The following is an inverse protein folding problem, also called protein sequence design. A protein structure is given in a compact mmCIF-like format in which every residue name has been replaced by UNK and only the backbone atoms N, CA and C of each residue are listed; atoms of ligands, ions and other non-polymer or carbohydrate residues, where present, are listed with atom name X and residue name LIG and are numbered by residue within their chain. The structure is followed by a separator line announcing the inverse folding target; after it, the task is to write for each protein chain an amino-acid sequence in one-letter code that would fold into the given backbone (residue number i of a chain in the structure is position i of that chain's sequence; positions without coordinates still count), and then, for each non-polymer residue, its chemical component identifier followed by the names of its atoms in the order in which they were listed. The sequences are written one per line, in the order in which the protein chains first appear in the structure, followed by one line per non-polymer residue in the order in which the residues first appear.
data_IF_444948904240
#
_entry.id   IF_444948904240
#
_cell.length_a   1.000
_cell.length_b   1.000
_cell.length_c   1.000
_cell.angle_alpha   90.00
_cell.angle_beta   90.00
_cell.angle_gamma   90.00
#
_symmetry.space_group_name_H-M   'P 1'
#
loop_
_entity.id
_entity.type
_entity.pdbx_description
1 polymer ?
#
# COMPACT_ATOMS: atom_id res chain seq x y z
N UNK A 1 10.14 2.75 -23.37
CA UNK A 1 8.90 2.61 -22.69
C UNK A 1 7.55 3.30 -22.78
N UNK A 2 6.47 2.97 -22.71
CA UNK A 2 5.34 3.30 -23.10
C UNK A 2 4.65 4.59 -22.82
N UNK A 3 4.71 5.07 -23.44
CA UNK A 3 3.66 6.71 -23.32
C UNK A 3 2.41 6.55 -21.92
N UNK A 4 1.82 5.74 -23.20
CA UNK A 4 0.15 5.71 -22.73
C UNK A 4 0.17 4.82 -21.12
N UNK A 5 1.28 3.74 -20.84
CA UNK A 5 1.28 3.21 -19.45
C UNK A 5 1.87 4.30 -18.83
N UNK A 6 3.16 4.66 -18.61
CA UNK A 6 3.51 5.68 -17.90
C UNK A 6 2.42 7.18 -17.68
N UNK A 7 1.53 7.54 -18.85
CA UNK A 7 0.28 8.42 -18.73
C UNK A 7 -0.67 7.64 -17.98
N UNK A 8 -0.84 6.80 -17.36
CA UNK A 8 -1.84 5.96 -16.99
C UNK A 8 -1.56 6.11 -15.60
N UNK A 9 -0.28 5.53 -15.67
CA UNK A 9 0.33 5.25 -13.90
C UNK A 9 0.21 6.74 -13.15
N UNK A 10 1.08 7.62 -13.53
CA UNK A 10 0.62 8.93 -13.44
C UNK A 10 -0.46 9.61 -13.02
N UNK A 11 -1.85 9.64 -14.02
CA UNK A 11 -2.84 10.23 -13.35
C UNK A 11 -3.72 9.35 -12.23
N UNK A 12 -3.22 7.76 -12.29
CA UNK A 12 -3.50 7.03 -11.36
C UNK A 12 -3.36 7.43 -9.66
N UNK A 13 -1.61 7.69 -9.77
CA UNK A 13 -1.20 8.05 -8.26
C UNK A 13 -2.35 9.53 -8.18
N UNK A 14 -1.70 10.24 -8.75
CA UNK A 14 -2.74 11.67 -8.69
C UNK A 14 -3.93 11.60 -8.05
N UNK A 15 -5.29 10.61 -8.56
CA UNK A 15 -5.47 10.44 -8.04
C UNK A 15 -6.10 9.40 -6.57
N UNK A 16 -5.27 8.65 -6.57
CA UNK A 16 -4.70 8.02 -5.17
C UNK A 16 -4.63 8.90 -4.36
N UNK A 17 -3.59 9.85 -4.34
CA UNK A 17 -3.47 10.58 -3.11
C UNK A 17 -4.47 11.64 -3.13
N UNK A 18 -5.15 12.20 -4.16
CA UNK A 18 -6.10 13.16 -4.01
C UNK A 18 -7.50 12.54 -3.13
N UNK A 19 -7.22 11.24 -3.34
CA UNK A 19 -8.58 10.21 -2.13
C UNK A 19 -7.97 10.35 -0.79
N UNK A 20 -6.48 9.84 -0.94
CA UNK A 20 -6.10 9.54 0.72
C UNK A 20 -6.04 10.87 1.48
N UNK A 21 -5.57 11.85 0.28
CA UNK A 21 -5.91 13.45 1.18
C UNK A 21 -7.00 13.79 2.11
N UNK A 22 -7.96 13.36 0.74
CA UNK A 22 -9.57 13.86 1.24
C UNK A 22 -10.05 13.20 2.98
N UNK A 23 -9.29 11.51 2.92
CA UNK A 23 -10.02 10.56 3.99
C UNK A 23 -9.28 11.11 5.04
N UNK A 24 -7.55 11.59 5.12
CA UNK A 24 -7.17 11.83 5.78
C UNK A 24 -7.78 13.82 6.33
N UNK A 25 -8.09 15.01 5.21
CA UNK A 25 -8.54 15.70 6.11
C UNK A 25 -9.69 15.71 7.36
N UNK A 26 -10.88 14.45 6.52
CA UNK A 26 -12.28 13.65 7.38
C UNK A 26 -11.54 13.42 8.38
N UNK A 27 -10.60 12.59 8.58
CA UNK A 27 -9.91 12.07 10.10
C UNK A 27 -9.70 12.79 10.90
N UNK A 28 -9.11 13.94 10.35
CA UNK A 28 -8.43 15.22 10.70
C UNK A 28 -9.09 15.99 11.75
N UNK A 29 -10.86 16.25 10.91
CA UNK A 29 -11.96 17.06 11.64
C UNK A 29 -12.36 16.62 12.72
N UNK A 30 -12.44 14.94 12.53
CA UNK A 30 -13.25 13.78 13.56
C UNK A 30 -12.07 13.92 14.68
N UNK A 31 -11.07 13.66 14.38
CA UNK A 31 -10.37 13.07 15.88
C UNK A 31 -9.18 13.69 16.12
N UNK A 32 -8.84 14.84 15.33
CA UNK A 32 -7.67 15.92 15.61
C UNK A 32 -6.13 15.50 15.65
N UNK A 33 -5.34 16.38 15.21
CA UNK A 33 -4.04 16.11 15.21
C UNK A 33 -3.34 15.06 15.97
N UNK A 34 -3.53 15.29 17.37
CA UNK A 34 -2.95 14.28 18.47
C UNK A 34 -3.53 12.45 18.24
N UNK A 35 -5.03 12.74 17.60
CA UNK A 35 -5.06 11.32 17.47
C UNK A 35 -3.89 9.89 16.95
N UNK A 36 -3.61 8.84 17.32
CA UNK A 36 -2.42 8.14 17.13
C UNK A 36 -3.19 7.06 16.22
N UNK A 37 -2.17 6.78 15.05
CA UNK A 37 -2.36 5.99 13.86
C UNK A 37 -1.47 5.22 13.95
N UNK A 38 -1.43 3.69 14.30
CA UNK A 38 -0.43 2.64 13.73
C UNK A 38 -1.11 1.73 13.20
N UNK A 39 -0.21 0.37 12.80
CA UNK A 39 -0.40 -0.79 12.72
C UNK A 39 -0.17 -1.75 13.52
N UNK A 40 -1.06 -2.71 13.47
CA UNK A 40 -0.98 -3.66 14.53
C UNK A 40 0.63 -4.59 14.43
N UNK A 41 0.85 -4.08 15.87
CA UNK A 41 1.87 -5.12 16.38
C UNK A 41 3.19 -5.20 15.76
N UNK A 42 3.59 -3.59 15.06
CA UNK A 42 4.57 -3.60 14.75
C UNK A 42 5.31 -2.36 15.57
N UNK A 43 6.87 -2.26 15.44
CA UNK A 43 8.31 -1.88 16.07
C UNK A 43 8.27 -0.24 14.64
N UNK A 44 7.92 -0.86 13.60
CA UNK A 44 8.51 -0.05 12.12
C UNK A 44 6.95 1.68 11.71
N UNK A 45 6.09 1.74 12.64
CA UNK A 45 5.35 2.78 12.62
C UNK A 45 4.32 2.79 11.42
N UNK A 46 4.56 3.16 10.33
CA UNK A 46 4.00 2.78 8.52
C UNK A 46 5.71 2.71 8.20
N UNK A 47 5.21 1.17 7.70
CA UNK A 47 7.04 0.91 7.32
C UNK A 47 7.39 0.98 5.93
N UNK A 48 6.12 1.14 5.06
CA UNK A 48 7.24 1.85 3.80
C UNK A 48 7.54 2.88 3.55
N UNK A 49 6.69 4.16 4.51
CA UNK A 49 7.39 5.47 4.68
C UNK A 49 8.31 5.24 5.33
N UNK A 50 8.34 4.95 6.66
CA UNK A 50 9.51 4.70 7.65
C UNK A 50 11.09 4.09 7.24
N UNK A 51 10.56 3.42 5.92
CA UNK A 51 11.46 2.42 5.37
C UNK A 51 12.45 3.13 4.09
N UNK A 52 11.56 4.16 3.69
CA UNK A 52 11.90 5.22 2.60
C UNK A 52 12.24 6.82 3.02
N UNK A 53 11.74 7.39 3.70
CA UNK A 53 11.97 8.32 4.38
C UNK A 53 12.63 8.33 5.96
N UNK A 54 12.68 7.47 6.36
CA UNK A 54 12.60 7.43 7.81
C UNK A 54 12.06 8.51 8.69
N UNK A 55 10.70 8.51 8.37
CA UNK A 55 9.80 9.84 8.89
C UNK A 55 8.83 8.72 10.20
N UNK A 56 8.44 9.08 11.16
CA UNK A 56 8.20 8.11 11.93
C UNK A 56 6.64 9.34 12.49
N UNK A 57 5.52 8.30 11.55
CA UNK A 57 4.66 8.55 11.37
C UNK A 57 3.31 7.35 13.16
N UNK A 58 3.23 8.35 13.86
CA UNK A 58 2.70 8.07 15.14
C UNK A 58 1.14 8.49 14.91
N UNK A 59 1.05 9.63 14.58
CA UNK A 59 -0.43 10.39 14.99
C UNK A 59 -1.05 10.94 13.32
N UNK A 60 -2.00 11.54 13.92
CA UNK A 60 -2.69 12.03 12.49
C UNK A 60 -1.86 13.43 11.63
N UNK A 61 -1.67 14.13 12.82
CA UNK A 61 -0.81 15.17 12.08
C UNK A 61 0.79 15.00 11.88
N UNK A 62 1.47 13.77 11.72
CA UNK A 62 2.21 13.65 11.22
C UNK A 62 2.40 13.69 9.62
N UNK A 63 1.17 12.98 9.24
CA UNK A 63 0.26 12.49 7.79
C UNK A 63 0.55 13.38 6.86
N UNK A 64 0.46 14.91 7.40
CA UNK A 64 0.46 16.37 6.50
C UNK A 64 1.81 16.61 5.74
N UNK A 65 3.20 15.99 6.18
CA UNK A 65 4.44 16.41 6.13
C UNK A 65 4.89 15.34 4.82
N UNK A 66 4.14 13.95 5.14
CA UNK A 66 4.39 12.63 4.22
C UNK A 66 3.43 13.40 2.61
N UNK A 67 2.01 14.22 3.06
CA UNK A 67 1.57 14.15 1.88
C UNK A 67 2.25 15.89 0.92
N UNK A 68 2.93 15.99 1.73
CA UNK A 68 3.77 17.24 1.13
C UNK A 68 5.18 16.61 0.06
N UNK A 69 5.50 15.60 1.07
CA UNK A 69 6.50 14.16 -0.03
C UNK A 69 6.16 14.07 -1.00
N UNK A 70 4.62 13.14 -1.17
CA UNK A 70 3.89 13.00 -2.26
C UNK A 70 3.55 13.98 -3.37
N UNK A 71 3.13 15.08 -3.09
CA UNK A 71 2.91 16.62 -3.97
C UNK A 71 4.25 16.67 -4.72
N UNK A 72 5.60 16.29 -4.14
CA UNK A 72 6.87 16.35 -4.62
C UNK A 72 7.26 15.51 -5.72
N UNK A 73 7.09 14.05 -5.04
CA UNK A 73 6.96 13.34 -5.85
C UNK A 73 6.17 13.28 -6.90
N UNK A 74 5.20 13.93 -7.43
CA UNK A 74 4.13 13.77 -8.35
C UNK A 74 4.74 14.42 -9.56
N UNK A 75 4.84 13.87 -10.82
CA UNK A 75 5.41 14.51 -11.89
C UNK A 75 4.37 15.28 -12.42
N UNK A 76 4.11 16.66 -13.21
CA UNK A 76 3.41 17.38 -14.22
C UNK A 76 2.60 15.80 -15.41
N UNK A 77 1.75 16.00 -15.16
CA UNK A 77 1.20 15.27 -16.31
C UNK A 77 1.66 15.26 -17.68
N UNK A 78 1.65 13.93 -18.56
CA UNK A 78 2.39 14.21 -19.61
C UNK A 78 1.99 14.58 -20.60
N UNK A 79 2.29 15.74 -21.37
CA UNK A 79 1.42 16.04 -22.72
C UNK A 79 1.60 15.40 -23.45
N UNK A 80 0.79 15.42 -24.74
CA UNK A 80 0.53 14.81 -25.86
C UNK A 80 1.84 15.13 -26.76
N UNK A 81 2.38 16.34 -27.14
CA UNK A 81 3.24 16.63 -27.85
C UNK A 81 4.81 16.70 -27.36
N UNK A 82 5.00 16.43 -26.49
CA UNK A 82 6.09 16.69 -26.05
C UNK A 82 6.71 14.92 -25.17
N UNK A 83 8.05 14.58 -25.75
CA UNK A 83 8.20 13.51 -25.38
C UNK A 83 9.76 13.71 -24.52
N UNK A 84 9.31 13.12 -23.77
CA UNK A 84 9.88 13.20 -22.14
C UNK A 84 10.59 11.66 -21.55
N UNK A 85 11.35 11.47 -21.26
CA UNK A 85 11.91 10.38 -20.27
C UNK A 85 10.65 10.19 -19.13
N UNK A 86 9.47 9.09 -19.83
CA UNK A 86 8.64 9.36 -18.62
C UNK A 86 8.71 7.68 -17.07
N UNK A 87 10.05 7.02 -17.40
CA UNK A 87 9.97 5.82 -16.62
C UNK A 87 10.19 6.42 -14.96
N UNK A 88 11.37 7.20 -14.88
CA UNK A 88 11.85 7.82 -13.61
C UNK A 88 10.21 8.65 -12.57
N UNK A 89 10.08 9.27 -13.87
CA UNK A 89 8.91 10.42 -13.43
C UNK A 89 7.74 9.10 -12.82
N UNK A 90 7.27 7.71 -13.43
CA UNK A 90 6.40 6.85 -12.84
C UNK A 90 6.37 6.14 -12.43
N UNK A 91 8.20 6.43 -11.69
CA UNK A 91 8.53 5.48 -10.62
C UNK A 91 8.20 6.21 -9.47
N UNK A 92 8.53 7.58 -9.63
CA UNK A 92 7.77 8.55 -8.43
C UNK A 92 6.90 8.37 -7.92
N UNK A 93 6.22 8.53 -9.25
CA UNK A 93 4.37 8.43 -8.72
C UNK A 93 3.96 6.99 -8.37
N UNK A 94 4.73 6.07 -8.63
CA UNK A 94 4.39 4.45 -7.90
C UNK A 94 4.74 4.91 -6.11
N UNK A 95 5.81 5.56 -5.93
CA UNK A 95 6.34 5.67 -4.30
C UNK A 95 4.86 6.31 -3.68
N UNK A 96 4.99 7.70 -4.45
CA UNK A 96 3.88 8.29 -3.85
C UNK A 96 2.70 7.50 -3.67
N UNK A 97 2.22 6.99 -4.55
CA UNK A 97 0.92 6.21 -4.43
C UNK A 97 1.08 5.01 -2.87
N UNK A 98 2.21 4.53 -2.97
CA UNK A 98 2.77 3.88 -1.71
C UNK A 98 2.42 4.58 -0.58
N UNK A 99 2.74 5.61 -0.49
CA UNK A 99 2.91 6.33 0.86
C UNK A 99 1.40 6.86 1.20
N UNK A 100 0.46 7.45 -0.12
CA UNK A 100 -0.64 7.66 0.02
C UNK A 100 -1.69 6.58 0.71
N UNK A 101 -1.69 5.56 0.02
CA UNK A 101 -2.02 4.12 1.00
C UNK A 101 -2.19 3.43 1.84
N UNK A 102 -0.64 3.68 1.80
CA UNK A 102 -0.02 3.19 3.81
C UNK A 102 -0.66 4.02 4.37
N UNK A 103 -0.79 5.24 4.24
CA UNK A 103 -1.76 6.28 5.55
C UNK A 103 -2.91 6.06 4.95
N UNK A 104 -3.72 6.08 4.08
CA UNK A 104 -5.22 5.88 4.00
C UNK A 104 -5.21 4.42 4.68
N UNK A 105 -4.61 3.34 4.63
CA UNK A 105 -5.04 2.00 5.19
C UNK A 105 -4.65 2.41 6.62
N UNK A 106 -3.93 3.12 7.29
CA UNK A 106 -3.98 3.41 8.77
C UNK A 106 -4.95 4.01 8.88
N UNK A 107 -5.35 5.43 8.07
CA UNK A 107 -6.91 5.94 8.44
C UNK A 107 -7.98 4.53 8.71
N UNK A 108 -7.83 3.73 7.38
CA UNK A 108 -9.10 2.71 7.53
C UNK A 108 -9.29 2.34 9.17
N UNK A 109 -7.78 1.34 9.74
CA UNK A 109 -7.87 1.33 10.82
C UNK A 109 -8.22 1.68 11.91
N UNK A 110 -7.88 2.86 12.21
CA UNK A 110 -8.84 3.79 12.99
C UNK A 110 -10.34 3.86 13.00
N UNK A 111 -10.99 4.36 11.54
CA UNK A 111 -12.28 4.42 11.36
C UNK A 111 -12.82 2.88 11.57
N UNK A 112 -12.43 2.09 10.87
CA UNK A 112 -13.00 0.79 10.70
C UNK A 112 -12.58 -0.47 11.36
N UNK A 113 -12.17 -0.32 13.15
CA UNK A 113 -10.96 -1.63 13.65
C UNK A 113 -11.49 -2.42 13.60
N UNK A 114 -12.46 -3.70 13.55
CA UNK A 114 -12.92 -4.25 13.19
C UNK A 114 -12.77 -4.77 11.71
N UNK A 115 -12.56 -4.46 10.69
CA UNK A 115 -12.66 -4.64 9.18
C UNK A 115 -11.67 -5.78 8.97
N UNK A 116 -10.43 -6.09 9.69
CA UNK A 116 -9.83 -7.03 9.65
C UNK A 116 -9.64 -7.77 10.62
N UNK A 117 -9.43 -9.08 9.94
CA UNK A 117 -9.07 -9.92 11.41
C UNK A 117 -7.89 -9.95 12.42
N UNK A 118 -6.53 -9.69 11.50
CA UNK A 118 -4.92 -8.91 12.10
C UNK A 118 -4.16 -10.19 12.37
N UNK A 119 -4.90 -11.38 12.10
CA UNK A 119 -4.71 -12.91 11.95
C UNK A 119 -3.81 -13.18 10.68
N UNK A 120 -2.86 -14.09 10.83
CA UNK A 120 -1.73 -15.11 9.95
C UNK A 120 -3.47 -15.70 8.91
N UNK A 121 -3.99 -16.46 9.25
CA UNK A 121 -4.80 -17.25 8.30
C UNK A 121 -6.64 -16.42 8.52
N UNK A 122 -7.16 -16.33 7.32
CA UNK A 122 -8.36 -16.14 7.43
C UNK A 122 -9.36 -16.83 8.66
N UNK A 123 -10.38 -16.00 8.76
CA UNK A 123 -12.04 -17.10 9.68
C UNK A 123 -12.95 -17.13 9.35
N UNK A 124 -13.64 -17.98 9.51
CA UNK A 124 -15.05 -18.46 9.54
C UNK A 124 -15.63 -17.25 8.80
N UNK A 125 -15.73 -15.62 9.65
CA UNK A 125 -16.37 -14.57 9.58
C UNK A 125 -15.66 -13.74 8.54
N UNK A 126 -14.50 -13.35 8.19
CA UNK A 126 -14.23 -12.24 7.52
C UNK A 126 -12.60 -13.31 7.00
N UNK A 127 -12.34 -12.76 5.83
CA UNK A 127 -11.30 -13.11 5.07
C UNK A 127 -10.11 -12.35 4.80
N UNK A 128 -10.18 -11.17 5.56
CA UNK A 128 -9.55 -9.81 4.72
C UNK A 128 -8.62 -10.07 6.31
N UNK A 129 -7.12 -10.09 6.00
CA UNK A 129 -6.48 -10.20 7.49
C UNK A 129 -5.74 -9.07 7.29
N UNK A 130 -5.17 -7.75 6.61
CA UNK A 130 -5.26 -6.32 6.77
C UNK A 130 -3.52 -6.62 7.14
N UNK A 131 -2.82 -5.54 7.54
CA UNK A 131 -1.80 -5.25 7.43
C UNK A 131 -0.87 -6.60 8.66
N UNK A 132 0.17 -7.47 7.84
CA UNK A 132 1.01 -8.47 8.80
C UNK A 132 1.35 -8.06 10.09
N UNK A 133 2.14 -8.85 11.00
CA UNK A 133 2.67 -7.67 12.37
C UNK A 133 3.66 -8.24 12.56
N UNK A 134 4.49 -7.85 12.76
CA UNK A 134 5.86 -8.27 12.74
C UNK A 134 6.46 -10.21 13.18
N UNK A 135 5.42 -10.05 13.86
CA UNK A 135 5.60 -11.82 14.31
C UNK A 135 5.72 -12.51 13.05
N UNK A 136 4.47 -12.71 12.46
CA UNK A 136 4.23 -13.07 10.95
C UNK A 136 5.27 -12.71 10.17
N UNK A 137 5.51 -11.62 10.29
CA UNK A 137 7.07 -11.16 9.22
C UNK A 137 8.02 -12.11 9.55
N UNK A 138 8.20 -12.18 10.77
CA UNK A 138 9.70 -12.94 11.61
C UNK A 138 9.44 -14.42 11.07
N UNK A 139 8.18 -14.96 11.17
CA UNK A 139 7.58 -16.18 11.01
C UNK A 139 7.75 -16.79 9.62
N UNK A 140 7.29 -15.70 8.83
CA UNK A 140 7.41 -16.29 7.23
C UNK A 140 8.81 -15.82 7.08
N UNK A 141 9.65 -14.65 7.34
CA UNK A 141 10.87 -14.32 6.69
C UNK A 141 11.60 -15.34 7.03
N UNK A 142 11.57 -16.14 7.55
CA UNK A 142 12.58 -17.39 7.70
C UNK A 142 13.02 -18.04 6.47
N UNK A 143 11.78 -18.84 6.02
CA UNK A 143 11.02 -19.39 4.52
C UNK A 143 11.74 -18.82 3.56
N UNK A 144 11.85 -17.54 3.25
CA UNK A 144 12.46 -16.84 2.38
C UNK A 144 13.98 -16.61 2.26
N UNK A 145 14.77 -16.86 3.64
CA UNK A 145 16.09 -16.73 3.61
C UNK A 145 16.72 -17.78 3.53
N UNK A 146 15.99 -19.26 4.23
CA UNK A 146 16.51 -20.69 3.68
C UNK A 146 16.22 -21.00 2.34
N UNK A 147 15.28 -20.61 1.57
CA UNK A 147 14.91 -20.64 -0.01
C UNK A 147 13.96 -22.13 0.07
N UNK A 148 12.86 -22.03 0.95
CA UNK A 148 11.91 -23.00 1.32
C UNK A 148 10.32 -22.23 0.50
N UNK A 149 10.56 -20.63 0.67
CA UNK A 149 9.60 -20.18 -0.09
C UNK A 149 10.50 -19.38 -0.80
N UNK A 150 10.48 -19.85 -2.48
CA UNK A 150 11.29 -18.92 -3.67
C UNK A 150 11.03 -17.64 -3.92
N UNK A 151 9.37 -17.57 -3.40
CA UNK A 151 8.99 -16.01 -3.50
C UNK A 151 7.49 -15.76 -3.37
N UNK A 152 7.14 -14.60 -3.31
CA UNK A 152 5.48 -14.64 -2.94
C UNK A 152 4.43 -14.04 -4.23
N UNK A 153 3.87 -14.58 -4.41
CA UNK A 153 2.22 -13.88 -5.34
C UNK A 153 1.46 -12.98 -4.91
N UNK A 154 1.94 -11.28 -5.56
CA UNK A 154 0.88 -10.76 -4.88
C UNK A 154 -0.24 -10.67 -6.43
N UNK A 155 -1.43 -11.20 -6.11
CA UNK A 155 -2.11 -11.61 -6.74
C UNK A 155 -3.31 -9.68 -6.59
N UNK A 156 -3.44 -9.27 -7.89
CA UNK A 156 -4.86 -7.95 -7.91
C UNK A 156 -5.98 -7.91 -8.66
N UNK A 157 -7.31 -7.79 -8.63
CA UNK A 157 -8.00 -8.00 -9.91
C UNK A 157 -9.00 -8.95 -9.77
N UNK A 158 -10.09 -9.30 -10.64
CA UNK A 158 -10.59 -10.46 -10.75
C UNK A 158 -10.42 -11.42 -12.23
N UNK A 159 -10.17 -12.47 -12.20
CA UNK A 159 -10.06 -13.45 -13.72
C UNK A 159 -11.58 -13.70 -13.71
N UNK A 160 -11.49 -13.50 -14.91
CA UNK A 160 -13.01 -13.57 -15.76
C UNK A 160 -13.61 -14.76 -15.21
N UNK A 161 -13.65 -15.85 -14.30
CA UNK A 161 -13.82 -16.73 -13.75
C UNK A 161 -13.38 -16.96 -12.64
N UNK A 162 -14.52 -18.01 -12.02
CA UNK A 162 -13.91 -18.39 -10.17
C UNK A 162 -13.03 -19.30 -10.11
N UNK A 163 -13.12 -20.32 -11.70
CA UNK A 163 -13.00 -21.42 -11.67
C UNK A 163 -11.57 -21.09 -12.42
N UNK A 164 -10.67 -19.92 -12.72
CA UNK A 164 -9.80 -19.70 -13.81
C UNK A 164 -9.16 -19.02 -12.43
N UNK A 165 -9.33 -18.61 -11.47
CA UNK A 165 -9.16 -17.81 -10.28
C UNK A 165 -8.35 -19.22 -9.55
N UNK A 166 -9.32 -20.09 -9.08
CA UNK A 166 -8.27 -20.83 -7.99
C UNK A 166 -7.38 -21.70 -8.91
N UNK A 167 -7.61 -21.81 -10.34
CA UNK A 167 -6.63 -22.69 -10.89
C UNK A 167 -5.34 -21.42 -10.89
N UNK A 168 -5.48 -20.83 -10.90
CA UNK A 168 -4.20 -19.91 -10.50
C UNK A 168 -3.55 -19.64 -9.25
N UNK A 169 -4.19 -19.48 -8.08
CA UNK A 169 -4.02 -20.29 -6.87
C UNK A 169 -3.27 -21.37 -6.69
N UNK A 170 -4.07 -22.20 -7.12
CA UNK A 170 -3.59 -23.71 -6.44
C UNK A 170 -2.90 -23.96 -7.69
N UNK A 171 -1.82 -23.48 -9.16
CA UNK A 171 -0.90 -23.47 -9.62
C UNK A 171 0.37 -22.33 -8.95
N UNK A 172 -0.14 -21.78 -8.01
CA UNK A 172 1.03 -21.27 -7.12
C UNK A 172 1.50 -21.71 -5.98
N UNK A 173 0.50 -22.24 -5.06
CA UNK A 173 0.12 -23.14 -3.88
C UNK A 173 1.58 -24.30 -4.32
N UNK A 174 1.04 -25.20 -5.50
CA UNK A 174 1.96 -26.23 -5.94
C UNK A 174 3.68 -25.86 -6.25
N UNK A 175 4.11 -24.57 -6.42
CA UNK A 175 4.92 -24.31 -6.40
C UNK A 175 5.87 -23.17 -4.78
N UNK A 176 4.82 -23.36 -3.79
CA UNK A 176 5.48 -23.08 -2.93
C UNK A 176 5.53 -21.68 -3.19
N UNK A 177 5.05 -20.83 -3.44
CA UNK A 177 4.34 -19.76 -3.98
C UNK A 177 3.19 -19.38 -2.63
#
# INVERSE_FOLDING_TARGET
MSKIICSAAIRGAKKIIDMAEESYEQALQKYGPNQEVAFPNTAYFLPVIYSMLGAKVEKLGDMKDIFTECRKLLPPIVTEDIWLPYLAPALDAGMATFFAEEMYEAIRYLNEPNFYTKTEDPTAANIWLGAADDVIFRKRGVEFVDGTAPGFAAIMGAPPSKEIASKIALELQEKNL
#
